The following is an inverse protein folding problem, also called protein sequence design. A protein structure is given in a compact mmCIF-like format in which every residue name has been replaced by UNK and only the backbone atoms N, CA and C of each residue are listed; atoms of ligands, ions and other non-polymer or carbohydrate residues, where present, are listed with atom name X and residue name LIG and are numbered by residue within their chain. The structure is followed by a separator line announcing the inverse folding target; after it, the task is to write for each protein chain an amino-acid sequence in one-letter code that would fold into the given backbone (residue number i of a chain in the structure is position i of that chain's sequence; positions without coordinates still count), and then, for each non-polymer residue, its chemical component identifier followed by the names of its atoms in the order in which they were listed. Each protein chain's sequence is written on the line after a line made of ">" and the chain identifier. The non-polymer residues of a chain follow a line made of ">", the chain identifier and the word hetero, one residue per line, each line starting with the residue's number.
data_IF_160380425473
#
_entry.id   IF_160380425473
#
_cell.length_a   1.000
_cell.length_b   1.000
_cell.length_c   1.000
_cell.angle_alpha   90.00
_cell.angle_beta   90.00
_cell.angle_gamma   90.00
#
_symmetry.space_group_name_H-M   'P 1'
#
loop_
_entity.id
_entity.type
_entity.pdbx_description
1 polymer ?
#
# COMPACT_ATOMS: atom_id res chain seq x y z
N UNK A 1 10.17 15.65 -12.39
CA UNK A 1 10.53 15.06 -11.65
C UNK A 1 10.44 13.34 -12.18
N UNK A 2 11.75 12.89 -12.33
CA UNK A 2 11.47 11.33 -12.82
C UNK A 2 10.03 10.49 -12.23
N UNK A 3 9.14 9.84 -13.55
CA UNK A 3 8.31 9.32 -13.30
C UNK A 3 8.33 8.15 -12.11
N UNK A 4 9.16 7.41 -12.23
CA UNK A 4 9.68 6.00 -11.21
C UNK A 4 9.48 7.07 -9.55
N UNK A 5 10.28 7.97 -9.64
CA UNK A 5 10.55 8.76 -8.51
C UNK A 5 9.11 9.33 -8.10
N UNK A 6 8.30 10.01 -8.99
CA UNK A 6 7.17 10.04 -8.19
C UNK A 6 6.09 9.35 -7.80
N UNK A 7 6.07 8.13 -8.32
CA UNK A 7 5.39 6.76 -8.10
C UNK A 7 6.01 6.07 -6.41
N UNK A 8 7.02 6.30 -6.53
CA UNK A 8 7.46 5.79 -4.79
C UNK A 8 7.48 6.72 -3.97
N UNK A 9 7.41 7.87 -4.16
CA UNK A 9 6.99 8.61 -3.30
C UNK A 9 5.54 9.13 -3.02
N UNK A 10 4.70 8.69 -3.78
CA UNK A 10 3.18 8.56 -3.83
C UNK A 10 2.81 7.24 -2.88
N UNK A 11 3.19 6.22 -3.76
CA UNK A 11 3.62 5.29 -2.45
C UNK A 11 3.44 4.96 -1.31
N UNK A 12 5.06 5.92 -1.13
CA UNK A 12 5.39 6.01 -0.11
C UNK A 12 4.76 6.33 1.01
N UNK A 13 4.43 7.88 1.43
CA UNK A 13 3.77 8.65 1.91
C UNK A 13 2.32 7.94 1.95
N UNK A 14 1.83 7.86 0.95
CA UNK A 14 0.23 6.91 1.33
C UNK A 14 0.36 6.00 2.44
N UNK A 15 1.38 5.13 2.08
CA UNK A 15 1.47 3.50 2.97
C UNK A 15 1.68 4.34 4.30
N UNK A 16 2.87 5.14 4.66
CA UNK A 16 2.91 5.60 6.11
C UNK A 16 1.91 6.76 6.08
N UNK A 17 0.93 7.00 5.51
CA UNK A 17 -0.25 8.23 6.25
C UNK A 17 -1.07 6.40 6.77
N UNK A 18 -1.70 6.25 5.48
CA UNK A 18 -2.67 4.63 5.97
C UNK A 18 -2.04 3.66 7.06
N UNK A 19 -0.79 3.44 7.43
CA UNK A 19 -0.62 2.29 7.45
C UNK A 19 -0.08 3.00 9.45
N UNK A 20 -0.19 4.59 9.54
CA UNK A 20 0.08 4.81 10.95
C UNK A 20 -1.64 5.03 12.05
N UNK A 21 -1.95 5.37 10.57
CA UNK A 21 -3.61 5.40 11.09
C UNK A 21 -4.21 3.71 11.30
N UNK A 22 -3.60 2.81 10.97
CA UNK A 22 -3.94 1.57 10.96
C UNK A 22 -3.07 0.45 12.49
N UNK A 23 -2.02 1.34 13.01
CA UNK A 23 -1.44 1.17 13.77
C UNK A 23 -1.04 1.81 14.94
N UNK A 24 -1.75 3.02 14.87
CA UNK A 24 -1.81 3.85 16.04
C UNK A 24 -3.62 3.96 16.56
N UNK A 25 -4.23 3.77 15.64
CA UNK A 25 -5.72 4.53 16.01
C UNK A 25 -6.30 3.01 14.95
N UNK A 26 -6.43 2.17 15.33
CA UNK A 26 -7.03 0.96 14.29
C UNK A 26 -8.93 1.32 14.72
N UNK A 27 -8.92 1.46 15.90
CA UNK A 27 -10.28 1.17 16.30
C UNK A 27 -11.12 2.65 16.04
N UNK A 28 -10.36 4.01 15.99
CA UNK A 28 -11.21 5.30 15.56
C UNK A 28 -11.24 4.43 13.19
N UNK A 29 -10.84 3.57 12.99
CA UNK A 29 -10.72 3.65 11.27
C UNK A 29 -11.75 2.50 11.43
N UNK A 30 -12.36 1.76 12.32
CA UNK A 30 -12.89 0.34 12.21
C UNK A 30 -14.32 1.21 12.28
N UNK A 31 -14.46 1.81 13.46
CA UNK A 31 -15.57 3.05 13.51
C UNK A 31 -15.90 4.00 12.42
N UNK A 32 -14.79 4.32 11.42
CA UNK A 32 -15.28 5.14 10.57
C UNK A 32 -15.68 4.58 9.26
N UNK A 33 -15.10 3.28 9.21
CA UNK A 33 -15.56 2.03 8.40
C UNK A 33 -17.37 1.39 8.78
N UNK A 34 -17.97 1.71 9.60
CA UNK A 34 -18.81 1.05 10.41
C UNK A 34 -18.54 -0.58 10.75
N UNK A 35 -17.14 -0.83 10.24
CA UNK A 35 -16.48 -1.99 11.05
C UNK A 35 -16.94 -2.52 12.35
N UNK A 36 -16.57 -3.73 12.41
CA UNK A 36 -16.63 -5.04 13.43
C UNK A 36 -15.30 -4.73 14.30
N UNK A 37 -14.89 -4.45 15.51
CA UNK A 37 -13.88 -4.88 16.35
C UNK A 37 -13.08 -5.89 16.23
N UNK A 38 -13.53 -7.16 15.83
CA UNK A 38 -12.65 -8.64 16.25
C UNK A 38 -10.88 -8.30 15.11
N UNK A 39 -10.97 -7.63 14.14
CA UNK A 39 -9.69 -7.56 13.57
C UNK A 39 -8.66 -6.56 13.56
N UNK A 40 -9.03 -5.53 14.84
CA UNK A 40 -8.02 -4.56 15.46
C UNK A 40 -6.55 -5.17 15.45
N UNK A 41 -6.10 -6.29 15.71
CA UNK A 41 -4.84 -6.46 16.04
C UNK A 41 -4.15 -7.07 14.86
N UNK A 42 -5.20 -8.03 13.73
CA UNK A 42 -4.56 -7.94 11.98
C UNK A 42 -4.58 -6.34 11.52
N UNK A 43 -4.90 -5.26 11.83
CA UNK A 43 -4.88 -3.94 11.19
C UNK A 43 -3.86 -3.48 12.19
N UNK A 44 -3.54 -3.44 13.16
CA UNK A 44 -2.39 -3.22 13.57
C UNK A 44 -1.11 -3.36 12.22
N UNK A 45 -1.04 -5.08 12.52
CA UNK A 45 0.27 -5.79 11.67
C UNK A 45 -0.05 -5.23 10.42
N UNK A 46 -0.92 -4.87 9.24
CA UNK A 46 -1.38 -4.58 8.59
C UNK A 46 -0.61 -3.29 8.69
N UNK A 47 -1.56 -2.37 9.35
CA UNK A 47 0.19 -1.25 9.24
C UNK A 47 1.12 -0.47 9.26
N UNK A 48 1.86 -2.07 10.39
CA UNK A 48 3.19 -2.09 10.30
C UNK A 48 3.89 -2.38 9.27
N UNK A 49 3.33 -3.24 8.42
CA UNK A 49 3.80 -3.85 7.35
C UNK A 49 3.59 -2.85 6.28
N UNK A 50 2.62 -2.07 6.46
CA UNK A 50 2.12 -0.75 5.08
C UNK A 50 3.49 0.77 5.13
N UNK A 51 3.76 1.20 6.76
CA UNK A 51 4.95 1.97 7.02
C UNK A 51 6.31 1.21 6.31
N UNK A 52 6.55 -0.56 7.01
CA UNK A 52 7.62 -0.50 6.86
C UNK A 52 8.16 -0.88 5.35
N UNK A 53 7.68 -1.71 4.68
CA UNK A 53 7.49 -2.45 3.51
C UNK A 53 7.05 -0.97 1.98
N UNK A 54 5.95 -1.08 2.13
CA UNK A 54 5.80 -0.14 1.37
C UNK A 54 6.05 1.56 1.38
N UNK A 55 6.25 1.52 2.92
CA UNK A 55 6.02 3.11 3.59
C UNK A 55 7.70 3.22 3.41
N UNK A 56 8.34 3.34 3.96
CA UNK A 56 9.95 3.35 4.10
C UNK A 56 10.55 2.52 2.99
N UNK A 57 10.17 1.53 2.59
CA UNK A 57 10.90 0.66 1.46
C UNK A 57 10.84 1.52 0.22
N UNK A 58 9.29 2.19 -0.48
CA UNK A 58 9.53 3.06 -1.36
C UNK A 58 10.14 4.30 -1.03
N UNK A 59 10.24 4.83 -0.35
CA UNK A 59 11.02 6.27 0.26
C UNK A 59 12.20 6.04 0.16
N UNK A 60 12.90 4.92 0.32
CA UNK A 60 14.48 4.49 0.06
C UNK A 60 14.55 4.35 -1.08
N UNK A 61 14.08 3.41 -2.00
CA UNK A 61 14.32 3.34 -3.17
C UNK A 61 14.14 4.44 -4.25
N UNK A 62 13.21 5.46 -4.00
CA UNK A 62 12.96 6.56 -4.40
C UNK A 62 14.58 7.49 -4.63
N UNK A 63 15.10 6.62 -3.53
CA UNK A 63 16.67 7.82 -3.28
C UNK A 63 17.04 7.51 -5.03
N UNK A 64 17.49 6.23 -5.55
CA UNK A 64 17.89 6.01 -6.71
C UNK A 64 17.50 5.05 -6.96
N UNK A 65 16.20 4.41 -7.83
CA UNK A 65 15.54 3.04 -8.16
C UNK A 65 16.21 2.20 -8.98
N UNK A 66 17.26 3.08 -9.74
CA UNK A 66 18.02 1.72 -10.54
C UNK A 66 19.29 1.03 -9.44
N UNK A 67 20.08 2.04 -8.44
CA UNK A 67 20.49 1.00 -7.92
C UNK A 67 19.80 0.03 -6.77
N UNK A 68 18.77 0.89 -6.29
CA UNK A 68 17.66 0.20 -5.11
C UNK A 68 16.91 -0.58 -5.84
N UNK A 69 17.29 -1.17 -7.42
CA UNK A 69 15.89 -2.51 -7.78
C UNK A 69 15.53 -3.16 -6.95
N UNK A 70 16.24 -3.95 -6.42
CA UNK A 70 15.92 -4.95 -5.45
C UNK A 70 14.83 -4.85 -4.62
N UNK A 71 14.83 -3.49 -4.03
CA UNK A 71 14.24 -3.02 -2.65
C UNK A 71 12.78 -2.36 -3.57
N UNK A 72 13.42 -2.05 -5.14
CA UNK A 72 11.81 -1.46 -5.36
C UNK A 72 11.05 -2.46 -5.92
N UNK A 73 11.42 -4.11 -6.20
CA UNK A 73 10.92 -4.91 -6.28
C UNK A 73 10.04 -5.77 -5.46
N UNK A 74 10.85 -5.59 -3.95
CA UNK A 74 9.89 -5.53 -3.52
C UNK A 74 8.91 -4.52 -2.54
N UNK A 75 8.91 -3.70 -2.90
CA UNK A 75 7.86 -2.66 -2.54
C UNK A 75 6.41 -2.76 -3.77
N UNK A 76 7.33 -3.09 -5.23
CA UNK A 76 6.57 -3.42 -5.91
C UNK A 76 5.64 -4.61 -5.62
N UNK A 77 6.52 -6.24 -5.08
CA UNK A 77 5.67 -7.34 -5.06
C UNK A 77 4.61 -7.21 -3.88
N UNK A 78 5.09 -6.19 -2.87
CA UNK A 78 4.27 -6.31 -1.71
C UNK A 78 2.55 -5.24 -1.96
N UNK A 79 3.01 -4.21 -2.77
CA UNK A 79 2.10 -3.56 -3.39
C UNK A 79 1.12 -4.40 -4.32
N UNK A 80 1.33 -5.13 -5.10
CA UNK A 80 0.88 -6.00 -5.97
C UNK A 80 0.17 -6.58 -5.20
N UNK A 81 0.69 -7.86 -4.48
CA UNK A 81 0.12 -9.10 -3.20
C UNK A 81 -1.60 -8.07 -2.56
N UNK A 82 -1.11 -6.99 -1.82
CA UNK A 82 -1.71 -6.48 -1.11
C UNK A 82 -3.15 -5.83 -1.75
N UNK A 83 -2.82 -5.52 -3.02
CA UNK A 83 -3.83 -4.91 -4.18
C UNK A 83 -4.95 -6.31 -4.54
N UNK A 84 -4.46 -7.36 -4.73
CA UNK A 84 -4.84 -8.28 -4.87
C UNK A 84 -6.01 -9.36 -3.83
N UNK A 85 -5.39 -8.89 -2.61
CA UNK A 85 -5.70 -9.56 -1.27
C UNK A 85 -7.19 -8.38 -1.33
N UNK A 86 -7.30 -7.57 -1.02
CA UNK A 86 -7.85 -6.19 -1.12
C UNK A 86 -9.11 -6.36 -2.31
N UNK A 87 -8.61 -6.65 -3.42
CA UNK A 87 -9.23 -7.26 -4.67
C UNK A 87 -10.24 -7.98 -4.71
N UNK A 88 -9.63 -9.28 -3.79
CA UNK A 88 -10.56 -10.25 -3.93
C UNK A 88 -11.33 -10.53 -2.45
N UNK A 89 -10.70 -9.76 -1.40
CA UNK A 89 -11.57 -9.72 -0.70
C UNK A 89 -12.68 -8.70 -0.52
N UNK A 90 -12.82 -7.78 -1.13
CA UNK A 90 -13.80 -7.01 -1.75
C UNK A 90 -14.81 -7.54 -2.96
N UNK A 91 -14.61 -8.13 -3.65
CA UNK A 91 -15.21 -8.97 -4.63
C UNK A 91 -16.08 -9.95 -3.99
N UNK A 92 -15.56 -10.76 -3.03
CA UNK A 92 -15.97 -11.55 -2.05
C UNK A 92 -17.29 -10.96 -0.74
N UNK A 93 -16.78 -9.45 -0.24
CA UNK A 93 -17.23 -9.19 0.95
C UNK A 93 -16.95 -9.50 1.86
N UNK A 94 -15.68 -9.82 2.23
CA UNK A 94 -15.40 -10.18 3.66
C UNK A 94 -15.19 -9.42 4.51
N UNK A 95 -15.56 -7.91 4.51
CA UNK A 95 -15.40 -7.04 5.38
C UNK A 95 -16.80 -7.11 6.57
N UNK A 96 -16.50 -6.74 7.30
CA UNK A 96 -17.55 -6.32 7.91
C UNK A 96 -17.97 -4.75 7.89
N UNK A 97 -17.09 -4.04 7.53
CA UNK A 97 -17.70 -2.37 7.05
C UNK A 97 -18.67 -2.30 6.44
N UNK A 98 -19.84 -1.75 6.70
CA UNK A 98 -20.64 -1.15 6.03
C UNK A 98 -20.80 0.51 5.36
N UNK A 99 -19.66 0.90 5.30
CA UNK A 99 -19.92 2.25 4.30
C UNK A 99 -18.30 1.42 3.29
N UNK A 100 -18.91 1.53 1.94
CA UNK A 100 -18.43 0.69 1.04
C UNK A 100 -17.47 1.52 0.59
N UNK A 101 -17.13 2.77 0.68
CA UNK A 101 -16.50 3.72 0.17
C UNK A 101 -15.37 3.57 0.48
N UNK A 102 -14.97 3.31 2.06
CA UNK A 102 -13.43 3.14 2.86
C UNK A 102 -12.75 2.07 2.02
N UNK A 103 -13.41 0.63 1.57
CA UNK A 103 -12.76 -0.10 1.53
C UNK A 103 -12.62 0.48 -0.62
N UNK A 104 -13.53 0.60 -1.14
CA UNK A 104 -13.42 0.88 -2.86
C UNK A 104 -12.68 1.81 -3.08
N UNK A 105 -12.43 2.77 -2.35
CA UNK A 105 -12.05 4.33 -2.36
C UNK A 105 -10.40 3.71 -2.38
N UNK A 106 -9.61 3.50 -1.63
CA UNK A 106 -8.65 2.67 -1.27
C UNK A 106 -8.24 1.94 -2.14
N UNK A 107 -9.09 0.74 -2.61
CA UNK A 107 -8.88 -0.19 -3.63
C UNK A 107 -8.44 0.52 -4.88
N UNK A 108 -9.05 1.39 -5.46
CA UNK A 108 -8.85 1.99 -6.81
C UNK A 108 -7.14 2.63 -6.60
N UNK A 109 -7.36 3.23 -5.70
CA UNK A 109 -6.04 3.97 -5.47
C UNK A 109 -5.19 3.20 -5.53
N UNK A 110 -4.99 1.85 -4.78
CA UNK A 110 -3.75 0.91 -4.75
C UNK A 110 -3.52 0.19 -6.02
N UNK A 111 -4.74 0.05 -6.81
CA UNK A 111 -4.89 -0.43 -8.33
C UNK A 111 -4.04 0.46 -8.88
N UNK A 112 -3.88 1.53 -9.31
CA UNK A 112 -3.48 2.75 -9.89
C UNK A 112 -1.64 3.13 -9.74
N UNK A 113 -1.77 3.06 -8.24
CA UNK A 113 -0.48 2.67 -7.44
C UNK A 113 -0.04 1.70 -7.98
N UNK A 114 -0.21 0.16 -7.46
CA UNK A 114 0.56 -1.00 -8.26
C UNK A 114 0.69 -0.86 -9.66
N UNK A 115 -0.28 -0.72 -10.98
CA UNK A 115 -0.36 -0.51 -12.05
C UNK A 115 1.19 0.37 -12.44
N UNK A 116 1.13 1.66 -11.60
CA UNK A 116 2.46 2.15 -12.04
C UNK A 116 3.42 1.96 -11.74
N UNK A 117 3.94 1.24 -10.34
CA UNK A 117 5.16 0.83 -9.68
C UNK A 117 5.37 -0.42 -11.00
N UNK A 118 4.82 -1.26 -11.80
CA UNK A 118 4.65 -2.15 -12.55
C UNK A 118 5.39 -1.68 -14.05
N UNK A 119 4.79 -0.43 -14.52
CA UNK A 119 4.86 0.32 -15.78
C UNK A 119 6.45 0.83 -15.59
N UNK A 120 6.06 1.31 -14.64
CA UNK A 120 7.41 2.68 -14.45
C UNK A 120 8.80 1.89 -13.47
N UNK A 121 8.23 0.58 -13.86
CA UNK A 121 10.06 0.03 -13.08
C UNK A 121 11.06 0.06 -14.02
N UNK A 122 12.33 0.61 -13.30
CA UNK A 122 13.42 0.67 -13.20
C UNK A 122 14.10 -0.10 -14.31
N UNK A 123 14.61 -0.10 -15.78
CA UNK A 123 15.38 -1.25 -16.52
C UNK A 123 16.81 -0.87 -15.88
N UNK A 124 17.17 -2.56 -15.70
CA UNK A 124 18.56 -2.54 -15.80
C UNK A 124 19.78 -1.85 -16.64
N UNK A 125 20.54 -1.35 -16.51
CA UNK A 125 21.77 -0.80 -17.34
C UNK A 125 22.46 -1.96 -17.70
N UNK A 126 22.12 -2.68 -18.72
CA UNK A 126 23.13 -3.68 -19.01
C UNK A 126 24.48 -2.78 -19.53
N UNK A 127 25.18 -3.23 -18.84
CA UNK A 127 27.06 -3.32 -18.84
C UNK A 127 27.55 -3.56 -20.14
#
# INVERSE_FOLDING_TARGET
>A
MDKTVLTLKICGWSSIAMGMVFFLVPEWYAELEGANTENIAWLRNLGAALVAVNGIGALLAARDPVAERNLYDVVMLASVLETIALGWSTATWEFSATEEIFITGPLVVAILVSIGLIVLRPKTIEE
#
